data_IF_945208924382
#
_entry.id   IF_945208924382
#
_cell.length_a   1.000
_cell.length_b   1.000
_cell.length_c   1.000
_cell.angle_alpha   90.00
_cell.angle_beta   90.00
_cell.angle_gamma   90.00
#
_symmetry.space_group_name_H-M   'P 1'
#
loop_
_entity.id
_entity.type
_entity.pdbx_description
1 polymer ?
#
# COMPACT_ATOMS: atom_id res chain seq x y z
N UNK A 1 -21.29 6.68 1.69
CA UNK A 1 -20.01 7.03 1.89
C UNK A 1 -19.06 5.39 2.12
N UNK A 2 -17.72 5.63 1.47
CA UNK A 2 -17.12 4.60 1.24
C UNK A 2 -16.90 3.83 2.77
N UNK A 3 -17.04 2.47 2.95
CA UNK A 3 -16.30 1.74 4.43
C UNK A 3 -14.99 1.87 4.14
N UNK A 4 -14.31 2.07 3.22
CA UNK A 4 -12.60 2.12 3.44
C UNK A 4 -11.88 3.18 2.11
N UNK A 5 -10.82 3.16 2.95
CA UNK A 5 -10.32 4.62 3.08
C UNK A 5 -9.25 3.82 2.16
N UNK A 6 -8.51 4.23 1.14
CA UNK A 6 -7.77 3.53 0.00
C UNK A 6 -6.47 4.57 -0.23
N UNK A 7 -4.93 4.02 -0.20
CA UNK A 7 -3.71 4.63 -0.15
C UNK A 7 -2.84 3.90 -0.98
N UNK A 8 -1.95 4.55 -1.97
CA UNK A 8 -1.05 4.10 -2.58
C UNK A 8 0.49 5.08 -2.65
N UNK A 9 1.89 4.16 -2.96
CA UNK A 9 3.17 4.82 -3.11
C UNK A 9 3.77 3.91 -3.97
N UNK A 10 4.13 4.32 -4.80
CA UNK A 10 4.88 3.92 -5.80
C UNK A 10 6.50 4.22 -6.22
N UNK A 11 7.30 3.40 -6.61
CA UNK A 11 8.53 3.61 -6.74
C UNK A 11 8.94 2.99 -8.33
N UNK A 12 9.55 3.43 -9.22
CA UNK A 12 10.27 2.83 -10.23
C UNK A 12 11.93 2.79 -10.21
N UNK A 13 12.52 1.42 -10.96
CA UNK A 13 13.83 1.13 -10.83
C UNK A 13 13.95 0.87 -12.26
N UNK A 14 14.62 2.00 -12.95
CA UNK A 14 14.68 2.34 -14.43
C UNK A 14 16.38 1.35 -14.46
N UNK A 15 16.91 0.83 -13.90
CA UNK A 15 17.42 -0.37 -13.92
C UNK A 15 17.17 -1.88 -14.38
N UNK A 16 15.96 -2.00 -13.52
CA UNK A 16 15.84 -3.62 -13.21
C UNK A 16 14.29 -3.69 -14.27
N UNK A 17 13.79 -2.40 -14.44
CA UNK A 17 12.37 -2.17 -15.25
C UNK A 17 11.05 -2.59 -14.16
N UNK A 18 11.51 -2.54 -12.94
CA UNK A 18 10.12 -2.88 -12.16
C UNK A 18 9.69 -1.87 -11.49
N UNK A 19 8.61 -1.76 -11.57
CA UNK A 19 7.61 -0.61 -10.68
C UNK A 19 6.92 -1.47 -9.21
N UNK A 20 7.60 -0.62 -8.26
CA UNK A 20 6.91 -1.31 -7.03
C UNK A 20 5.78 -0.28 -6.63
N UNK A 21 4.81 -0.88 -6.15
CA UNK A 21 3.55 0.05 -5.60
C UNK A 21 3.22 -1.03 -4.30
N UNK A 22 3.24 -0.32 -3.20
CA UNK A 22 2.62 0.17 -1.98
C UNK A 22 1.46 -0.03 -1.30
N UNK A 23 0.14 -0.39 -1.32
CA UNK A 23 -1.27 -0.32 -0.74
C UNK A 23 -1.59 -0.53 0.08
N UNK A 24 -2.50 0.36 0.31
CA UNK A 24 -3.21 0.02 2.10
C UNK A 24 -4.90 0.28 1.74
N UNK A 25 -5.20 0.02 2.57
CA UNK A 25 -6.74 -0.28 2.63
C UNK A 25 -7.56 -0.40 4.26
N UNK A 26 -7.75 0.72 4.44
CA UNK A 26 -8.27 1.08 5.63
C UNK A 26 -9.88 1.21 6.08
N UNK A 27 -10.57 0.03 6.65
CA UNK A 27 -11.96 0.19 7.17
C UNK A 27 -12.07 0.89 7.97
N UNK A 28 -13.04 2.05 7.51
CA UNK A 28 -13.52 3.24 8.93
C UNK A 28 -15.63 2.71 8.80
N UNK A 29 -15.62 1.96 8.21
CA UNK A 29 -16.66 1.15 9.06
C UNK A 29 -17.03 -0.45 8.07
N UNK A 30 -17.49 -1.34 8.96
CA UNK A 30 -17.85 -2.44 8.05
C UNK A 30 -18.48 -2.50 6.86
N UNK A 31 -18.08 -3.19 5.81
CA UNK A 31 -18.14 -3.50 4.88
C UNK A 31 -19.91 -4.42 4.34
N UNK A 32 -20.63 -3.85 3.56
CA UNK A 32 -21.57 -4.69 3.23
C UNK A 32 -21.02 -6.53 3.09
N UNK A 33 -20.38 -6.61 2.52
CA UNK A 33 -19.50 -7.76 2.02
C UNK A 33 -18.52 -8.26 2.98
N UNK A 34 -18.74 -9.43 3.09
CA UNK A 34 -17.62 -10.34 4.19
C UNK A 34 -16.03 -10.15 3.54
N UNK A 35 -15.74 -10.03 1.52
CA UNK A 35 -15.42 -9.78 1.07
C UNK A 35 -14.80 -8.95 0.24
N UNK A 36 -13.88 -8.38 -0.04
CA UNK A 36 -13.92 -7.35 -0.63
C UNK A 36 -12.67 -7.30 -2.12
N UNK A 37 -12.17 -6.79 -3.07
CA UNK A 37 -11.15 -6.66 -3.74
C UNK A 37 -10.49 -5.53 -4.14
N UNK A 38 -9.02 -5.00 -4.02
CA UNK A 38 -7.80 -4.30 -4.31
C UNK A 38 -7.42 -5.05 -5.34
N UNK A 39 -7.88 -3.65 -6.33
CA UNK A 39 -7.56 -3.70 -8.24
C UNK A 39 -6.18 -2.56 -8.24
N UNK A 40 -5.20 -3.02 -9.09
CA UNK A 40 -4.22 -2.37 -9.41
C UNK A 40 -3.81 -1.68 -10.53
N UNK A 41 -3.86 -0.72 -11.42
CA UNK A 41 -4.04 -0.79 -12.73
C UNK A 41 -3.20 0.18 -13.21
N UNK A 42 -2.30 -0.09 -14.33
CA UNK A 42 -1.67 0.95 -14.53
C UNK A 42 -2.17 1.61 -16.12
N UNK A 43 -2.16 2.58 -16.31
CA UNK A 43 -2.68 3.70 -17.44
C UNK A 43 -1.82 4.48 -17.75
N UNK A 44 -1.89 4.76 -18.92
CA UNK A 44 -0.73 5.80 -19.34
C UNK A 44 -1.63 6.96 -20.28
N UNK A 45 -1.18 8.42 -20.39
CA UNK A 45 -1.28 9.32 -20.28
C UNK A 45 -0.57 9.89 -22.12
N UNK A 46 -1.20 10.85 -23.16
CA UNK A 46 -0.44 11.42 -24.43
C UNK A 46 0.09 10.18 -25.08
N UNK A 47 -0.69 9.48 -25.29
CA UNK A 47 -0.76 8.14 -26.38
C UNK A 47 -1.35 8.50 -27.99
N UNK A 48 -0.53 9.04 -28.95
CA UNK A 48 -1.19 9.47 -29.70
C UNK A 48 -1.30 8.35 -30.94
N UNK A 49 -2.77 8.33 -31.33
CA UNK A 49 -3.40 7.26 -32.04
C UNK A 49 -4.59 7.80 -32.66
N UNK A 50 -5.08 7.21 -33.81
CA UNK A 50 -6.44 7.95 -34.56
C UNK A 50 -8.00 7.70 -33.43
N UNK A 51 -8.52 8.90 -34.07
CA UNK A 51 -9.55 9.38 -33.46
C UNK A 51 -10.86 9.66 -33.89
N UNK A 52 -11.69 8.57 -34.68
CA UNK A 52 -12.90 9.20 -35.22
C UNK A 52 -13.68 10.54 -34.93
N UNK A 53 -13.75 11.23 -35.72
CA UNK A 53 -14.91 12.53 -35.56
C UNK A 53 -14.07 13.52 -34.08
N UNK A 54 -12.93 13.35 -33.14
CA UNK A 54 -11.99 13.84 -32.51
C UNK A 54 -12.08 15.70 -33.34
N UNK A 55 -11.82 15.55 -34.65
CA UNK A 55 -11.19 16.72 -35.12
C UNK A 55 -12.29 17.81 -35.01
N UNK A 56 -13.87 17.25 -34.75
CA UNK A 56 -15.32 18.12 -34.88
C UNK A 56 -15.19 18.12 -33.46
N UNK A 57 -15.03 17.83 -32.14
CA UNK A 57 -15.23 17.37 -31.10
C UNK A 57 -14.44 18.25 -30.01
N UNK A 58 -13.00 17.88 -30.46
CA UNK A 58 -12.18 18.08 -29.53
C UNK A 58 -10.81 18.70 -30.37
N UNK A 59 -10.86 19.78 -31.66
CA UNK A 59 -9.58 19.47 -32.05
C UNK A 59 -8.41 20.24 -31.65
N UNK A 60 -8.51 20.32 -30.33
CA UNK A 60 -7.15 21.11 -29.23
C UNK A 60 -6.52 19.77 -29.25
N UNK A 61 -6.67 18.40 -29.19
CA UNK A 61 -5.80 17.12 -28.64
C UNK A 61 -5.41 16.62 -29.46
N UNK A 62 -5.32 17.45 -31.16
CA UNK A 62 -4.34 16.80 -31.99
C UNK A 62 -3.00 17.24 -32.14
N UNK A 63 -2.24 16.32 -32.08
CA UNK A 63 -0.84 16.74 -32.72
C UNK A 63 -0.76 15.91 -34.44
N UNK A 64 -0.31 16.59 -35.53
CA UNK A 64 -0.38 16.27 -36.56
C UNK A 64 -1.93 15.78 -37.00
N UNK A 65 -1.92 14.57 -37.48
CA UNK A 65 -3.42 13.68 -37.60
C UNK A 65 -3.96 13.02 -36.25
N UNK A 66 -3.20 13.21 -35.28
CA UNK A 66 -3.14 11.91 -34.11
C UNK A 66 -4.01 13.09 -33.53
N UNK A 67 -4.76 12.06 -32.28
CA UNK A 67 -5.55 12.49 -31.57
C UNK A 67 -4.63 11.96 -30.14
N UNK A 68 -4.10 12.78 -29.14
CA UNK A 68 -3.90 12.89 -27.50
C UNK A 68 -5.07 11.67 -27.19
N UNK A 69 -4.26 10.53 -27.19
CA UNK A 69 -5.17 9.72 -25.87
C UNK A 69 -5.03 9.97 -24.05
N UNK A 70 -5.78 9.60 -23.34
CA UNK A 70 -4.94 9.68 -22.02
C UNK A 70 -5.90 8.68 -21.24
N UNK A 71 -5.57 8.43 -20.21
CA UNK A 71 -5.66 6.96 -19.28
C UNK A 71 -6.12 6.21 -19.89
N UNK A 72 -5.26 5.44 -21.26
CA UNK A 72 -5.28 4.28 -21.63
C UNK A 72 -4.88 3.11 -21.04
N UNK A 73 -5.98 2.07 -20.54
CA UNK A 73 -5.39 1.26 -19.81
C UNK A 73 -3.81 0.39 -20.51
N UNK A 74 -3.35 0.34 -19.01
CA UNK A 74 -2.06 -0.62 -20.48
C UNK A 74 -1.78 -0.88 -19.44
N UNK A 75 -2.03 -2.50 -18.45
CA UNK A 75 -2.41 -3.59 -17.55
C UNK A 75 -3.22 -2.97 -16.42
N UNK A 76 -3.83 -4.71 -15.90
CA UNK A 76 -4.65 -4.90 -14.74
C UNK A 76 -2.98 -5.91 -13.55
N UNK A 77 -2.57 -5.07 -12.79
CA UNK A 77 -1.79 -5.85 -11.85
C UNK A 77 -2.10 -6.70 -11.22
N UNK A 78 -3.62 -6.27 -11.05
CA UNK A 78 -3.85 -7.76 -10.06
C UNK A 78 -4.81 -8.82 -11.03
N UNK A 79 -4.72 -8.46 -12.02
CA UNK A 79 -5.78 -9.09 -13.28
C UNK A 79 -7.08 -8.17 -12.98
N UNK A 80 -7.99 -8.92 -13.76
CA UNK A 80 -9.39 -8.28 -14.20
C UNK A 80 -10.28 -8.41 -12.84
N UNK A 81 -10.07 -8.95 -11.99
CA UNK A 81 -10.86 -8.94 -10.87
C UNK A 81 -10.51 -8.45 -9.18
N UNK A 82 -9.45 -8.08 -9.63
CA UNK A 82 -8.44 -8.26 -8.03
C UNK A 82 -8.29 -8.76 -7.12
N UNK A 83 -7.44 -8.80 -6.19
CA UNK A 83 -7.08 -9.20 -5.28
C UNK A 83 -8.20 -9.31 -3.99
N UNK A 84 -8.00 -10.41 -3.66
CA UNK A 84 -8.86 -10.75 -2.24
C UNK A 84 -8.90 -9.62 -0.93
N UNK A 85 -9.53 -8.66 -0.15
CA UNK A 85 -9.34 -8.51 0.99
C UNK A 85 -10.58 -9.48 1.77
N UNK A 86 -9.43 -10.07 2.55
CA UNK A 86 -10.62 -11.14 3.06
C UNK A 86 -11.11 -10.74 4.71
N UNK A 87 -10.73 -9.89 5.06
CA UNK A 87 -11.08 -8.89 6.49
C UNK A 87 -11.76 -7.46 6.28
N UNK A 88 -13.05 -7.19 6.37
CA UNK A 88 -13.34 -6.21 5.42
C UNK A 88 -14.55 -5.37 6.90
N UNK A 89 -14.09 -5.37 8.29
CA UNK A 89 -14.78 -4.89 9.66
C UNK A 89 -13.81 -3.97 9.57
N UNK A 90 -14.64 -3.41 10.45
CA UNK A 90 -13.67 -1.54 10.94
C UNK A 90 -12.72 -1.61 12.13
N UNK A 91 -11.87 -0.85 11.32
CA UNK A 91 -10.84 -1.24 12.36
C UNK A 91 -9.38 -2.02 11.56
N UNK A 92 -9.88 -2.54 10.46
CA UNK A 92 -8.99 -3.17 9.96
C UNK A 92 -8.15 -2.67 8.94
N UNK A 93 -6.98 -2.62 8.63
CA UNK A 93 -6.10 -2.24 7.78
C UNK A 93 -5.32 -3.73 6.98
N UNK A 94 -6.34 -3.74 5.54
CA UNK A 94 -5.07 -4.25 4.38
C UNK A 94 -3.85 -3.74 3.97
N UNK A 95 -2.51 -4.19 3.27
CA UNK A 95 -1.50 -3.77 3.20
C UNK A 95 -0.94 -4.88 2.32
N UNK A 96 -0.52 -4.74 0.98
CA UNK A 96 0.32 -5.05 -0.08
C UNK A 96 0.92 -4.28 -0.83
N UNK A 97 2.43 -5.12 -1.24
CA UNK A 97 3.40 -4.97 -2.19
C UNK A 97 3.43 -5.50 -3.21
N UNK A 98 2.88 -4.46 -4.89
CA UNK A 98 2.91 -5.58 -5.75
C UNK A 98 4.43 -4.88 -6.64
N UNK A 99 5.30 -5.80 -6.72
CA UNK A 99 6.35 -6.01 -7.88
C UNK A 99 6.32 -5.73 -9.22
N UNK A 100 5.36 -5.21 -9.80
CA UNK A 100 5.94 -5.28 -11.53
C UNK A 100 6.86 -5.03 -12.71
N UNK A 101 6.93 -5.80 -13.22
CA UNK A 101 8.07 -5.86 -14.41
C UNK A 101 7.29 -5.00 -15.45
N UNK A 102 7.90 -3.85 -15.43
CA UNK A 102 6.90 -2.79 -16.73
C UNK A 102 7.15 -3.68 -18.31
N UNK A 103 6.15 -4.16 -19.00
CA UNK A 103 6.34 -3.71 -20.37
C UNK A 103 7.00 -2.77 -21.16
N UNK A 104 7.93 -3.36 -21.91
CA UNK A 104 8.01 -2.15 -23.08
C UNK A 104 7.50 -1.59 -24.12
N UNK A 105 6.86 -2.56 -24.45
CA UNK A 105 5.40 -1.82 -25.01
C UNK A 105 3.84 -2.61 -25.01
N UNK A 106 2.70 -2.15 -25.29
CA UNK A 106 1.56 -2.68 -25.27
C UNK A 106 1.24 -2.55 -26.71
N UNK A 107 0.80 -3.98 -27.53
CA UNK A 107 0.02 -3.86 -28.44
C UNK A 107 0.89 -2.91 -29.54
N UNK A 108 2.17 -3.11 -29.23
CA UNK A 108 2.87 -1.99 -30.42
C UNK A 108 3.45 -0.67 -29.81
N UNK A 109 2.65 0.29 -28.79
CA UNK A 109 2.19 1.05 -28.40
C UNK A 109 4.04 1.09 -26.85
N UNK A 110 4.98 1.85 -27.47
CA UNK A 110 5.92 1.76 -25.68
C UNK A 110 4.87 2.38 -24.47
N UNK A 111 5.42 2.07 -23.55
CA UNK A 111 5.18 2.05 -22.16
C UNK A 111 6.11 3.23 -21.66
N UNK A 112 5.61 4.51 -21.80
CA UNK A 112 6.54 5.79 -20.83
C UNK A 112 5.96 5.70 -19.72
N UNK A 113 6.66 5.21 -18.45
CA UNK A 113 6.26 5.28 -16.97
C UNK A 113 6.12 6.70 -16.77
N UNK A 114 6.91 7.58 -16.95
CA UNK A 114 6.87 9.18 -17.05
C UNK A 114 5.36 9.38 -17.21
N UNK A 115 4.64 8.95 -17.81
CA UNK A 115 3.58 9.57 -18.46
C UNK A 115 1.96 8.56 -18.13
N UNK A 116 2.96 7.47 -16.92
CA UNK A 116 1.63 6.21 -16.13
C UNK A 116 1.51 6.85 -14.95
N UNK A 117 0.17 6.77 -14.86
CA UNK A 117 -0.54 6.50 -13.55
C UNK A 117 -1.05 4.72 -12.76
N UNK A 118 -0.32 4.70 -11.71
CA UNK A 118 -1.07 3.39 -11.16
C UNK A 118 -2.21 3.85 -10.46
N UNK A 119 -3.44 3.43 -11.04
CA UNK A 119 -4.78 3.35 -10.05
C UNK A 119 -5.28 2.17 -9.08
N UNK A 120 -5.35 2.71 -8.23
CA UNK A 120 -5.94 1.57 -7.49
C UNK A 120 -6.96 1.60 -6.57
N UNK A 121 -8.02 0.84 -6.42
CA UNK A 121 -8.98 1.13 -6.07
C UNK A 121 -9.97 0.07 -5.16
N UNK A 122 -10.73 0.20 -4.31
CA UNK A 122 -11.43 -1.37 -3.68
C UNK A 122 -12.67 -1.27 -4.25
N UNK A 123 -13.54 -2.44 -4.79
CA UNK A 123 -14.68 -3.09 -5.15
C UNK A 123 -14.77 -3.92 -4.00
N UNK A 124 -16.22 -3.93 -3.58
CA UNK A 124 -17.69 -4.70 -2.92
C UNK A 124 -17.14 -6.17 -3.69
N UNK A 125 -17.50 -6.27 -5.12
CA UNK A 125 -17.66 -7.08 -6.09
C UNK A 125 -17.02 -6.93 -7.68
N UNK A 126 -17.43 -7.45 -8.36
CA UNK A 126 -17.21 -6.72 -9.78
C UNK A 126 -18.26 -5.41 -9.92
N UNK A 127 -19.25 -4.89 -9.41
CA UNK A 127 -20.00 -3.99 -9.47
C UNK A 127 -19.99 -2.73 -8.81
N UNK A 128 -19.67 -2.48 -7.81
CA UNK A 128 -19.37 -1.53 -6.81
C UNK A 128 -17.83 -1.34 -6.84
N UNK A 129 -17.30 0.14 -7.03
CA UNK A 129 -16.19 0.91 -6.24
C UNK A 129 -16.67 1.62 -5.44
N UNK A 130 -15.94 1.32 -3.85
CA UNK A 130 -16.13 2.11 -3.06
C UNK A 130 -15.39 3.11 -3.06
N UNK A 131 -14.03 3.16 -3.24
CA UNK A 131 -13.42 4.68 -3.52
C UNK A 131 -12.01 4.37 -4.21
N UNK A 132 -10.84 4.83 -4.68
CA UNK A 132 -9.41 4.99 -5.12
C UNK A 132 -8.94 5.90 -5.23
N UNK A 133 -7.57 5.55 -5.73
CA UNK A 133 -6.44 7.15 -5.48
C UNK A 133 -5.97 6.58 -7.05
N UNK A 134 -5.24 7.96 -7.02
CA UNK A 134 -4.12 7.94 -8.38
C UNK A 134 -3.30 8.47 -8.43
N UNK A 135 -2.26 7.85 -8.69
CA UNK A 135 -0.34 8.36 -8.20
C UNK A 135 -0.05 8.42 -9.63
N UNK A 136 1.16 8.85 -9.66
CA UNK A 136 2.49 8.85 -10.89
C UNK A 136 3.09 7.41 -10.79
N UNK A 137 2.90 7.10 -11.48
CA UNK A 137 4.03 5.54 -11.69
C UNK A 137 5.54 6.20 -11.38
N UNK A 138 6.13 6.91 -11.87
CA UNK A 138 7.63 7.27 -11.40
C UNK A 138 7.36 8.03 -9.88
N UNK A 139 7.44 7.45 -8.72
CA UNK A 139 7.71 8.16 -7.36
C UNK A 139 6.82 9.29 -7.17
N UNK A 140 5.36 8.52 -7.67
CA UNK A 140 4.04 9.10 -7.11
C UNK A 140 3.53 8.47 -5.39
N UNK A 141 3.24 9.27 -4.64
CA UNK A 141 2.49 9.34 -3.49
C UNK A 141 0.74 10.14 -3.48
N UNK A 142 0.03 9.13 -3.40
CA UNK A 142 -1.08 10.09 -2.90
C UNK A 142 -1.88 9.79 -1.61
N UNK A 143 -1.33 10.88 -0.56
CA UNK A 143 -1.61 11.13 0.78
C UNK A 143 -3.23 11.87 0.77
N UNK A 144 -3.72 12.47 -1.02
CA UNK A 144 -4.53 13.35 -1.47
C UNK A 144 -5.71 13.25 -0.18
N UNK A 145 -6.86 14.26 -0.56
CA UNK A 145 -7.95 14.43 0.07
C UNK A 145 -8.81 13.58 0.70
N UNK A 146 -8.34 12.34 0.23
CA UNK A 146 -9.49 11.03 0.46
C UNK A 146 -9.38 10.18 1.56
N UNK A 147 -8.67 10.48 3.04
CA UNK A 147 -8.94 10.14 4.17
C UNK A 147 -7.57 9.63 3.99
N UNK A 148 -6.92 10.03 5.39
CA UNK A 148 -5.37 9.62 5.51
C UNK A 148 -5.40 8.16 5.55
N UNK A 149 -4.29 7.46 5.02
CA UNK A 149 -3.34 6.97 5.45
C UNK A 149 -3.04 6.89 7.20
N UNK A 150 -3.56 6.04 7.55
CA UNK A 150 -2.16 5.56 9.03
C UNK A 150 -1.32 6.16 9.31
N UNK A 151 -0.56 6.16 8.03
CA UNK A 151 0.55 6.23 8.37
C UNK A 151 1.75 5.60 7.05
N UNK A 152 2.76 6.46 6.97
CA UNK A 152 3.63 6.12 5.71
C UNK A 152 4.88 5.21 6.38
N UNK A 153 4.93 4.15 6.13
CA UNK A 153 6.25 3.00 6.74
C UNK A 153 7.11 3.06 5.85
N UNK A 154 8.40 3.08 6.53
CA UNK A 154 9.43 2.99 5.44
C UNK A 154 10.16 1.53 5.94
N UNK A 155 10.87 0.73 5.69
CA UNK A 155 11.31 0.16 5.76
C UNK A 155 11.02 -1.52 6.19
N UNK A 156 9.17 -1.76 5.92
CA UNK A 156 8.32 -2.79 5.73
C UNK A 156 8.95 -3.68 4.62
N UNK A 157 9.37 -5.32 4.96
CA UNK A 157 9.53 -5.79 3.73
C UNK A 157 9.55 -7.28 4.47
N UNK A 158 9.86 -8.64 4.17
CA UNK A 158 10.30 -9.57 4.85
C UNK A 158 11.67 -9.23 5.47
N UNK A 159 11.46 -8.87 7.03
CA UNK A 159 12.96 -9.17 7.96
C UNK A 159 13.01 -10.27 8.27
N UNK A 160 14.18 -11.27 7.68
CA UNK A 160 14.35 -12.64 8.35
C UNK A 160 16.09 -12.74 9.10
N UNK A 161 15.66 -12.88 10.56
CA UNK A 161 17.16 -13.44 10.77
C UNK A 161 17.58 -14.59 11.34
N UNK A 162 18.68 -14.92 11.47
CA UNK A 162 19.10 -16.10 12.28
C UNK A 162 19.88 -15.75 13.50
N UNK A 163 18.75 -16.02 14.82
CA UNK A 163 19.08 -15.89 16.00
C UNK A 163 19.56 -17.26 16.66
N UNK A 164 20.69 -17.19 17.55
CA UNK A 164 21.21 -18.01 18.68
C UNK A 164 20.50 -18.42 19.94
N UNK A 165 20.30 -19.14 20.58
CA UNK A 165 19.49 -18.57 21.37
C UNK A 165 20.50 -17.93 22.78
N UNK A 166 19.35 -17.12 23.33
CA UNK A 166 19.49 -15.95 24.08
C UNK A 166 20.49 -14.80 23.60
N UNK A 167 20.29 -14.51 21.97
CA UNK A 167 20.94 -13.38 21.56
C UNK A 167 19.47 -12.74 20.76
N UNK A 168 19.25 -11.57 21.07
CA UNK A 168 18.44 -10.94 20.81
C UNK A 168 18.37 -10.39 19.05
N UNK A 169 17.43 -10.33 18.63
CA UNK A 169 17.23 -9.54 17.02
C UNK A 169 16.42 -8.61 16.99
N UNK A 170 16.74 -7.32 16.55
CA UNK A 170 15.63 -6.28 16.74
C UNK A 170 15.61 -6.09 15.04
N UNK A 171 13.99 -6.16 14.85
CA UNK A 171 13.86 -5.50 13.51
C UNK A 171 13.09 -4.13 13.42
N UNK A 172 13.93 -3.35 13.09
CA UNK A 172 13.40 -1.60 12.88
C UNK A 172 12.99 -0.98 11.19
N UNK A 173 12.01 -0.57 11.68
CA UNK A 173 10.78 0.14 10.92
C UNK A 173 11.18 1.58 11.35
N UNK A 174 9.72 2.45 10.38
CA UNK A 174 9.95 3.56 11.14
C UNK A 174 8.08 4.08 10.03
N UNK A 175 7.40 4.76 10.82
CA UNK A 175 6.17 5.46 10.56
C UNK A 175 6.15 6.95 10.88
N UNK A 176 5.41 7.50 10.01
CA UNK A 176 5.08 8.84 9.51
C UNK A 176 3.70 8.76 9.22
N UNK A 177 3.00 9.13 10.68
CA UNK A 177 1.12 9.64 10.54
C UNK A 177 1.27 10.29 9.69
N UNK A 178 -0.01 10.36 9.16
CA UNK A 178 -0.76 11.22 8.34
C UNK A 178 -1.93 11.73 8.51
N UNK A 179 -2.49 11.20 9.85
CA UNK A 179 -3.74 12.00 10.26
C UNK A 179 -3.10 13.39 10.57
N UNK A 180 -4.08 14.35 10.20
CA UNK A 180 -3.39 15.73 10.54
C UNK A 180 -3.88 15.88 12.40
N UNK A 181 -2.86 16.18 13.08
CA UNK A 181 -2.70 16.53 14.42
C UNK A 181 -2.63 15.22 15.35
N UNK A 182 -2.40 15.12 16.83
CA UNK A 182 -2.35 13.96 17.23
C UNK A 182 -3.16 13.28 16.99
N UNK A 183 -2.90 12.18 17.30
CA UNK A 183 -3.76 10.52 17.58
C UNK A 183 -3.45 9.75 17.90
N UNK A 184 -4.45 8.90 18.64
CA UNK A 184 -4.48 8.07 19.30
C UNK A 184 -4.03 6.42 18.89
N UNK A 185 -3.38 5.83 18.71
CA UNK A 185 -3.13 4.62 17.61
C UNK A 185 -2.86 3.18 19.13
N UNK A 186 -3.49 2.25 18.28
CA UNK A 186 -3.62 1.52 19.63
C UNK A 186 -2.27 0.19 18.49
N UNK A 187 -1.24 -0.35 19.63
CA UNK A 187 -0.18 -1.18 19.06
C UNK A 187 -0.04 -2.16 19.92
N UNK A 188 -0.13 -3.76 19.09
CA UNK A 188 -0.67 -5.22 19.58
C UNK A 188 0.78 -6.14 18.91
N UNK A 189 1.25 -6.17 19.75
CA UNK A 189 2.17 -7.80 19.13
C UNK A 189 1.67 -8.91 19.60
N UNK A 190 1.65 -9.63 18.31
CA UNK A 190 1.06 -11.18 18.39
C UNK A 190 2.43 -11.78 17.80
N UNK A 191 2.42 -13.12 18.05
CA UNK A 191 3.38 -14.30 17.46
C UNK A 191 3.30 -15.55 17.56
N UNK A 192 3.43 -16.48 16.82
CA UNK A 192 3.15 -18.26 17.28
C UNK A 192 4.83 -18.46 17.68
N UNK A 193 5.36 -18.16 18.18
CA UNK A 193 6.37 -18.31 18.96
C UNK A 193 6.33 -19.17 19.92
N UNK A 194 7.66 -20.25 20.07
CA UNK A 194 7.33 -21.02 21.10
C UNK A 194 7.32 -20.06 22.60
N UNK A 195 6.56 -20.84 23.65
CA UNK A 195 6.19 -20.23 24.96
C UNK A 195 7.74 -19.96 25.69
N UNK A 196 9.02 -20.32 25.34
CA UNK A 196 10.36 -20.15 26.03
C UNK A 196 11.18 -18.66 25.85
N UNK A 197 10.32 -18.54 23.96
CA UNK A 197 11.05 -16.73 23.86
C UNK A 197 10.05 -16.30 24.44
N UNK A 198 10.81 -14.74 24.46
CA UNK A 198 9.90 -13.55 24.95
C UNK A 198 10.58 -12.89 23.32
N UNK A 199 9.49 -11.77 23.39
CA UNK A 199 9.54 -10.66 22.46
C UNK A 199 8.54 -9.57 22.60
N UNK A 200 8.94 -7.94 22.43
CA UNK A 200 8.77 -6.64 22.94
C UNK A 200 8.78 -5.73 21.58
N UNK A 201 7.39 -4.64 21.45
CA UNK A 201 8.20 -3.68 20.67
C UNK A 201 8.30 -2.41 21.48
N UNK A 202 9.19 -1.78 20.64
CA UNK A 202 9.09 -0.30 21.24
C UNK A 202 8.93 0.95 19.85
N UNK A 203 8.25 2.23 20.47
CA UNK A 203 7.53 2.81 19.84
C UNK A 203 9.17 4.73 20.65
N UNK A 204 9.49 5.24 19.87
CA UNK A 204 10.66 5.99 19.92
C UNK A 204 11.37 5.81 21.01
N UNK A 205 11.82 3.99 20.98
CA UNK A 205 12.70 4.06 22.29
C UNK A 205 12.51 3.01 23.54
N UNK A 206 10.46 3.66 23.22
CA UNK A 206 9.99 3.27 24.93
C UNK A 206 9.46 1.69 24.48
N UNK A 207 9.85 0.36 25.22
CA UNK A 207 9.41 -0.44 25.62
C UNK A 207 8.07 -1.11 25.87
N UNK A 208 7.78 -2.25 24.95
CA UNK A 208 6.21 -2.39 25.17
C UNK A 208 5.74 -4.22 25.63
N UNK A 209 5.27 -4.78 26.44
CA UNK A 209 5.06 -6.25 25.93
C UNK A 209 3.62 -6.40 25.92
N UNK A 210 2.53 -5.44 25.85
CA UNK A 210 1.45 -6.01 25.56
C UNK A 210 0.87 -4.88 24.94
N UNK A 211 -0.64 -4.91 24.40
CA UNK A 211 -1.59 -3.77 23.70
C UNK A 211 -0.97 -2.41 24.47
N UNK A 212 -0.96 -1.51 23.49
CA UNK A 212 -0.69 0.13 24.09
C UNK A 212 -1.52 0.96 22.97
N UNK A 213 -1.89 2.04 23.53
CA UNK A 213 -2.38 3.30 22.81
C UNK A 213 -1.37 4.21 23.13
N UNK A 214 -0.86 4.74 22.25
CA UNK A 214 0.37 5.88 22.04
C UNK A 214 0.04 6.42 20.88
N UNK A 215 -0.44 7.82 21.64
CA UNK A 215 -0.41 9.42 20.74
C UNK A 215 0.47 9.61 19.62
N UNK A 216 0.50 9.37 18.25
CA UNK A 216 1.24 9.66 17.69
C UNK A 216 0.65 11.09 16.48
N UNK A 217 1.74 12.06 16.29
CA UNK A 217 1.27 13.15 15.18
C UNK A 217 1.76 13.15 14.13
N UNK A 218 1.36 13.81 13.12
CA UNK A 218 1.74 13.96 11.95
C UNK A 218 3.07 14.96 11.71
N UNK A 219 3.57 14.44 10.68
CA UNK A 219 4.80 15.00 10.55
C UNK A 219 5.74 14.63 11.27
N UNK A 220 5.48 13.94 12.24
CA UNK A 220 6.84 13.63 13.09
C UNK A 220 6.80 11.57 12.94
N UNK A 221 8.05 11.25 12.40
CA UNK A 221 8.96 10.07 11.95
C UNK A 221 8.43 9.51 13.46
N UNK A 222 8.36 7.99 13.54
CA UNK A 222 8.01 7.54 15.18
C UNK A 222 9.06 6.47 14.29
N UNK A 223 10.05 6.06 15.50
CA UNK A 223 11.08 4.88 15.07
C UNK A 223 10.34 3.56 15.58
N UNK A 224 10.02 2.32 15.15
CA UNK A 224 8.88 1.14 15.88
C UNK A 224 10.45 0.43 15.98
N UNK A 225 10.46 -0.24 17.06
CA UNK A 225 11.49 -1.83 16.87
C UNK A 225 10.48 -3.19 17.44
N UNK A 226 10.79 -3.82 16.99
CA UNK A 226 10.26 -5.66 17.20
C UNK A 226 11.48 -5.99 17.76
N UNK A 227 11.62 -6.27 19.18
CA UNK A 227 12.73 -7.06 20.16
C UNK A 227 12.27 -8.58 19.95
N UNK A 228 13.12 -9.62 19.52
CA UNK A 228 12.60 -10.98 19.94
C UNK A 228 14.08 -11.51 20.51
N UNK A 229 13.61 -12.19 21.55
CA UNK A 229 14.76 -13.05 22.04
C UNK A 229 14.71 -14.37 22.53
N UNK A 230 15.09 -15.42 21.08
CA UNK A 230 14.75 -16.89 21.25
C UNK A 230 15.12 -17.45 22.25
N UNK A 231 14.50 -18.46 23.04
CA UNK A 231 14.71 -19.49 24.07
C UNK A 231 15.14 -20.46 23.20
N UNK A 232 15.38 -21.79 24.17
CA UNK A 232 16.34 -22.81 23.93
C UNK A 232 15.54 -23.91 22.78
N UNK A 233 13.86 -23.44 22.09
CA UNK A 233 12.95 -24.18 21.35
C UNK A 233 13.74 -23.65 20.07
N UNK A 234 13.99 -24.42 19.35
CA UNK A 234 14.52 -24.11 17.39
C UNK A 234 13.07 -24.27 16.99
N UNK A 235 13.02 -23.22 16.48
CA UNK A 235 11.54 -22.50 15.67
C UNK A 235 11.54 -21.57 14.49
N UNK A 236 11.04 -21.93 13.39
CA UNK A 236 10.78 -20.64 12.88
C UNK A 236 9.58 -19.91 13.20
N UNK A 237 9.28 -18.24 13.44
CA UNK A 237 8.21 -17.96 14.10
C UNK A 237 8.18 -16.40 13.26
N UNK A 238 6.62 -16.01 13.46
CA UNK A 238 6.02 -15.11 12.90
C UNK A 238 5.90 -14.01 13.89
N UNK A 239 6.48 -12.79 13.64
CA UNK A 239 6.01 -11.50 14.69
C UNK A 239 5.51 -10.37 13.64
N UNK A 240 3.36 -10.45 14.79
CA UNK A 240 2.99 -9.23 13.91
C UNK A 240 2.76 -8.54 14.52
N UNK A 241 3.27 -7.25 14.16
CA UNK A 241 2.93 -5.48 15.26
C UNK A 241 1.61 -5.06 13.93
N UNK A 242 0.74 -5.14 14.96
CA UNK A 242 -0.63 -4.54 14.50
C UNK A 242 -0.58 -3.20 14.94
N UNK A 243 -1.55 -1.92 14.30
CA UNK A 243 -1.24 -1.19 14.06
C UNK A 243 -2.72 -0.36 13.55
N UNK A 244 -3.83 0.64 14.52
CA UNK A 244 -4.97 0.99 14.32
C UNK A 244 -5.26 1.95 15.33
N UNK A 245 -5.92 2.93 13.94
CA UNK A 245 -6.56 4.03 14.86
C UNK A 245 -7.57 3.52 16.60
N UNK A 246 -7.50 4.26 17.42
CA UNK A 246 -8.06 3.97 18.82
C UNK A 246 -9.09 4.63 18.60
N UNK A 247 -10.40 4.14 18.41
CA UNK A 247 -11.84 4.40 18.49
C UNK A 247 -12.05 5.52 19.82
#
# INVERSE_FOLDING_TARGET
VSPVNVGASSSYNATTNELTIDVEAYYTANSAAATNYINVALIQDSLLGPQSGGTNYNPTNYVGSDYVHSHMLRDLITGQWGDVISTTTQGTLFQNQYVYAVPFDVNGEAVDISNCHVVVFVSESTQEIYTGVSILADGGSDDGDHAPFIGDFTGLGAQGVSGSNGAASTFSFSIDPLIAGANDYTFELTSDAPGDWSSLYKVDGNPYTSTQTISLSSGNTSAIEIEVNPGTTAAVSTFTLSMYLTA
#
